data_IF_109903702399
#
_entry.id   IF_109903702399
#
_cell.length_a   1.000
_cell.length_b   1.000
_cell.length_c   1.000
_cell.angle_alpha   90.00
_cell.angle_beta   90.00
_cell.angle_gamma   90.00
#
_symmetry.space_group_name_H-M   'P 1'
#
loop_
_entity.id
_entity.type
_entity.pdbx_description
1 polymer ?
#
# COMPACT_ATOMS: atom_id res chain seq x y z
N UNK A 1 9.49 -11.49 -9.96
CA UNK A 1 8.22 -11.11 -9.60
C UNK A 1 8.21 -8.92 -9.74
N UNK A 2 7.24 -8.84 -9.62
CA UNK A 2 7.55 -7.38 -9.82
C UNK A 2 8.60 -6.79 -8.70
N UNK A 3 8.39 -7.46 -7.24
CA UNK A 3 9.17 -7.00 -6.73
C UNK A 3 11.27 -7.08 -6.77
N UNK A 4 11.41 -8.39 -7.94
CA UNK A 4 12.28 -8.45 -8.17
C UNK A 4 13.05 -7.68 -9.51
N UNK A 5 12.25 -7.23 -10.47
CA UNK A 5 12.18 -6.32 -11.80
C UNK A 5 12.71 -5.10 -11.27
N UNK A 6 11.62 -4.48 -9.79
CA UNK A 6 12.02 -3.34 -9.57
C UNK A 6 12.97 -2.56 -8.55
N UNK A 7 13.18 -4.32 -8.08
CA UNK A 7 14.92 -4.30 -7.15
C UNK A 7 16.02 -3.95 -7.97
N UNK A 8 16.01 -4.98 -8.72
CA UNK A 8 17.21 -4.52 -9.91
C UNK A 8 16.81 -3.38 -10.85
N UNK A 9 15.57 -2.64 -11.53
CA UNK A 9 15.80 -1.58 -11.69
C UNK A 9 16.01 -0.36 -10.51
N UNK A 10 15.96 -0.70 -9.74
CA UNK A 10 16.98 0.16 -8.52
C UNK A 10 17.83 0.03 -8.20
N UNK A 11 18.75 -0.58 -9.07
CA UNK A 11 19.93 -1.47 -8.19
C UNK A 11 20.33 -1.54 -6.89
N UNK A 12 19.33 -2.24 -6.23
CA UNK A 12 19.68 -2.94 -5.00
C UNK A 12 20.21 -3.99 -4.99
N UNK A 13 20.91 -4.62 -4.10
CA UNK A 13 22.04 -5.43 -3.94
C UNK A 13 21.22 -6.88 -2.66
N UNK A 14 20.16 -6.54 -2.42
CA UNK A 14 19.03 -7.15 -1.54
C UNK A 14 17.80 -7.00 -1.47
N UNK A 15 17.03 -8.16 -1.37
CA UNK A 15 15.78 -8.13 -1.43
C UNK A 15 14.81 -6.52 -0.20
N UNK A 16 14.05 -5.87 -1.29
CA UNK A 16 14.08 -4.67 -0.38
C UNK A 16 12.29 -5.21 -0.92
N UNK A 17 11.28 -5.05 0.41
CA UNK A 17 9.66 -4.85 0.19
C UNK A 17 9.02 -3.55 -0.30
N UNK A 18 8.29 -3.78 -0.96
CA UNK A 18 7.41 -2.14 -1.50
C UNK A 18 6.05 -2.26 -0.54
N UNK A 19 5.95 -1.01 -0.44
CA UNK A 19 4.64 -0.57 0.16
C UNK A 19 3.41 0.47 -0.71
N UNK A 20 2.40 -0.66 -0.25
CA UNK A 20 1.32 0.10 -1.19
C UNK A 20 0.93 1.53 -0.87
N UNK A 21 0.86 2.52 -1.65
CA UNK A 21 -0.03 3.89 -1.40
C UNK A 21 -1.87 3.34 -2.19
N UNK A 22 -2.98 3.75 -1.01
CA UNK A 22 -4.01 3.74 -1.17
C UNK A 22 -4.74 4.94 -1.16
N UNK A 23 -6.29 4.69 -1.76
CA UNK A 23 -7.12 5.96 -1.51
C UNK A 23 -7.49 5.68 0.40
N UNK A 24 -7.77 6.73 0.92
CA UNK A 24 -8.08 6.86 1.91
C UNK A 24 -9.56 6.56 2.26
N UNK A 25 -10.36 6.16 1.13
CA UNK A 25 -11.82 5.88 0.83
C UNK A 25 -11.42 4.21 0.79
N UNK A 26 -10.71 3.57 0.37
CA UNK A 26 -10.62 2.49 0.06
C UNK A 26 -9.89 1.16 1.56
N UNK A 27 -9.56 2.15 2.28
CA UNK A 27 -9.01 1.66 3.76
C UNK A 27 -9.75 -0.23 3.95
N UNK A 28 -10.85 -0.03 4.46
CA UNK A 28 -11.98 -1.24 4.63
C UNK A 28 -11.73 -1.72 3.93
N UNK A 29 -11.81 -1.65 1.86
CA UNK A 29 -11.55 -2.91 1.00
C UNK A 29 -10.31 -3.88 1.45
N UNK A 30 -8.92 -2.83 1.64
CA UNK A 30 -7.80 -3.06 1.17
C UNK A 30 -7.42 -3.93 2.96
N UNK A 31 -7.63 -3.27 3.73
CA UNK A 31 -7.36 -3.76 5.16
C UNK A 31 -8.07 -3.43 6.41
N UNK A 32 -7.67 -5.51 7.09
CA UNK A 32 -8.51 -5.60 7.93
C UNK A 32 -8.60 -4.40 9.69
N UNK A 33 -9.39 -4.18 10.30
CA UNK A 33 -9.68 -3.20 11.28
C UNK A 33 -8.70 -2.08 11.41
N UNK A 34 -8.33 -1.10 10.47
CA UNK A 34 -7.44 -0.09 10.67
C UNK A 34 -8.12 0.75 11.88
N UNK A 35 -8.55 0.12 12.61
CA UNK A 35 -9.32 1.46 13.70
C UNK A 35 -8.25 2.24 14.82
N UNK A 36 -7.89 3.32 14.66
CA UNK A 36 -7.29 4.48 15.67
C UNK A 36 -5.84 4.58 15.47
N UNK A 37 -5.58 3.96 14.02
CA UNK A 37 -4.02 3.79 13.21
C UNK A 37 -3.93 4.51 11.86
N UNK A 38 -5.72 4.74 11.30
CA UNK A 38 -5.27 5.21 9.88
C UNK A 38 -4.50 6.77 9.57
N UNK A 39 -4.33 7.16 10.29
CA UNK A 39 -3.74 8.67 10.42
C UNK A 39 -2.44 8.33 10.80
N UNK A 40 -1.90 7.39 11.64
CA UNK A 40 -0.18 6.85 11.02
C UNK A 40 -0.33 6.42 9.95
N UNK A 41 -1.08 5.70 9.29
CA UNK A 41 -0.91 4.88 8.27
C UNK A 41 -0.67 5.71 6.86
N UNK A 42 -0.75 7.01 7.31
CA UNK A 42 -0.80 8.40 5.81
C UNK A 42 0.60 8.32 5.87
N UNK A 43 1.51 8.08 6.57
CA UNK A 43 3.11 8.41 6.49
C UNK A 43 3.85 7.02 6.52
N UNK A 44 3.27 5.77 6.43
CA UNK A 44 4.10 4.36 5.94
C UNK A 44 4.56 4.28 7.42
N UNK A 45 4.24 4.33 8.77
CA UNK A 45 4.88 4.14 9.75
C UNK A 45 4.10 3.08 10.82
N UNK A 46 3.05 2.37 9.80
CA UNK A 46 2.37 1.37 10.93
C UNK A 46 2.11 0.02 9.47
N UNK A 47 1.81 -1.53 9.70
CA UNK A 47 1.42 -2.12 8.79
C UNK A 47 0.19 -2.95 9.53
N UNK A 48 -0.79 -3.14 8.57
CA UNK A 48 -1.95 -3.60 8.68
C UNK A 48 -2.70 -4.97 8.09
N UNK A 49 -3.11 -6.11 8.83
CA UNK A 49 -3.44 -7.32 8.10
C UNK A 49 -4.34 -6.99 6.89
N UNK A 50 -3.97 -7.70 5.87
CA UNK A 50 -4.52 -7.42 4.44
C UNK A 50 -5.67 -8.05 4.47
N UNK A 51 -6.49 -7.53 3.62
CA UNK A 51 -8.27 -8.15 3.24
C UNK A 51 -7.70 -9.41 2.33
N UNK A 52 -8.48 -10.30 2.36
CA UNK A 52 -8.27 -11.52 1.07
C UNK A 52 -8.35 -10.68 -0.33
N UNK A 53 -9.08 -9.83 -0.22
CA UNK A 53 -8.94 -9.56 -1.76
C UNK A 53 -7.85 -8.58 -1.88
N UNK A 54 -6.99 -8.07 -0.92
CA UNK A 54 -5.60 -7.63 -1.02
C UNK A 54 -4.89 -8.36 -1.38
N UNK A 55 -4.61 -9.13 -0.50
CA UNK A 55 -3.28 -10.16 -0.37
C UNK A 55 -3.68 -11.20 -2.29
N UNK A 56 -4.50 -11.45 -2.54
CA UNK A 56 -5.09 -12.28 -4.15
C UNK A 56 -4.59 -11.36 -4.66
N UNK A 57 -4.92 -9.79 -4.53
CA UNK A 57 -4.49 -9.07 -6.10
C UNK A 57 -3.43 -7.95 -5.97
N UNK A 58 -2.41 -7.92 -5.11
CA UNK A 58 -1.99 -6.85 -4.39
C UNK A 58 -0.62 -7.74 -4.55
N UNK A 59 -0.49 -8.72 -4.59
CA UNK A 59 0.92 -9.71 -3.89
C UNK A 59 2.31 -9.34 -3.97
N UNK A 60 2.75 -8.14 -5.10
CA UNK A 60 3.72 -7.06 -4.80
C UNK A 60 4.08 -6.20 -3.35
N UNK A 61 3.19 -6.07 -2.89
CA UNK A 61 2.92 -5.10 -2.07
C UNK A 61 2.48 -5.70 -0.89
N UNK A 62 1.92 -6.80 -0.50
CA UNK A 62 1.62 -7.33 0.51
C UNK A 62 2.59 -8.70 0.65
N UNK A 63 3.17 -8.82 1.50
CA UNK A 63 4.12 -9.66 2.69
C UNK A 63 3.60 -10.71 2.55
N UNK A 64 4.05 -11.93 2.88
CA UNK A 64 4.34 -13.04 3.05
C UNK A 64 3.32 -13.71 4.47
N UNK A 65 3.02 -12.64 5.11
CA UNK A 65 2.63 -13.34 6.14
C UNK A 65 1.16 -12.09 5.93
N UNK A 66 0.73 -11.79 4.95
CA UNK A 66 -0.29 -11.13 4.51
C UNK A 66 -0.70 -9.35 4.91
N UNK A 67 -0.07 -9.03 5.62
CA UNK A 67 0.25 -7.75 6.09
C UNK A 67 0.90 -7.01 5.26
N UNK A 68 0.79 -5.36 5.22
CA UNK A 68 0.88 -4.59 4.21
C UNK A 68 1.22 -2.94 5.18
N UNK A 69 2.27 -2.19 4.84
CA UNK A 69 2.44 -1.14 5.28
C UNK A 69 2.32 0.33 4.32
N UNK A 70 0.87 0.54 4.60
CA UNK A 70 0.25 1.50 3.44
C UNK A 70 1.01 2.92 3.51
N UNK A 71 0.53 3.69 2.64
CA UNK A 71 0.71 5.63 2.20
C UNK A 71 -1.36 5.43 2.22
N UNK A 72 -1.53 5.70 3.21
CA UNK A 72 -3.34 6.23 2.90
C UNK A 72 -3.09 7.56 2.68
N UNK A 73 -4.02 7.57 0.91
CA UNK A 73 -4.20 9.36 0.61
C UNK A 73 -4.99 9.81 0.51
N UNK A 74 -5.27 10.68 1.45
CA UNK A 74 -6.40 11.74 1.32
C UNK A 74 -6.21 12.99 0.38
N UNK A 75 -7.26 13.53 -0.38
CA UNK A 75 -7.42 14.53 -1.28
C UNK A 75 -6.79 15.65 -1.00
N UNK A 76 -6.80 16.14 0.28
CA UNK A 76 -6.47 17.37 0.98
C UNK A 76 -5.45 17.18 1.39
N UNK A 77 -4.39 16.20 1.58
CA UNK A 77 -2.71 15.93 1.91
C UNK A 77 -1.79 15.99 0.66
N UNK A 78 -2.13 15.53 -0.67
CA UNK A 78 -1.70 15.92 -1.62
C UNK A 78 -2.05 15.43 -2.71
N UNK A 79 -3.29 16.53 -3.25
CA UNK A 79 -4.40 16.49 -4.49
C UNK A 79 -3.63 15.76 -5.85
N UNK A 80 -2.22 16.30 -5.84
CA UNK A 80 -2.38 15.42 -7.10
C UNK A 80 -1.69 13.96 -7.27
N UNK A 81 -1.08 13.00 -6.17
CA UNK A 81 -0.89 12.47 -5.56
C UNK A 81 -2.37 11.22 -5.92
N UNK A 82 -3.41 11.94 -5.13
CA UNK A 82 -4.39 11.56 -5.32
C UNK A 82 -5.25 11.06 -6.36
N UNK A 83 -5.21 11.94 -7.29
CA UNK A 83 -5.51 12.19 -8.80
C UNK A 83 -4.94 10.79 -9.49
N UNK A 84 -3.85 10.48 -9.28
CA UNK A 84 -3.01 9.29 -10.26
C UNK A 84 -3.20 8.47 -9.16
N UNK A 85 -3.39 8.47 -7.97
CA UNK A 85 -4.32 7.00 -7.83
C UNK A 85 -5.62 6.37 -8.31
N UNK A 86 -6.37 7.30 -7.92
CA UNK A 86 -8.23 7.54 -8.23
C UNK A 86 -7.96 7.33 -10.01
N UNK A 87 -6.94 7.32 -10.96
CA UNK A 87 -7.53 6.92 -12.14
C UNK A 87 -6.95 5.76 -12.41
N UNK A 88 -6.03 5.28 -11.58
CA UNK A 88 -5.79 4.11 -11.65
C UNK A 88 -6.63 2.84 -10.80
N UNK A 89 -7.52 3.21 -9.59
CA UNK A 89 -8.24 2.49 -9.43
C UNK A 89 -9.70 2.74 -9.89
N UNK A 90 -9.88 2.79 -11.28
CA UNK A 90 -10.97 2.72 -11.68
C UNK A 90 -10.99 1.27 -13.02
#
# INVERSE_FOLDING_TARGET
SVNDWLNELLSRTEFMPFAPASLWEETEKLYAAPVGARDTARFMTITFDCTPWMSERCGGVVHVDGTARPQLVRREDNPSFYRIIEEYSA
#
